data_IF_428186981616
#
_entry.id   IF_428186981616
#
_cell.length_a   1.000
_cell.length_b   1.000
_cell.length_c   1.000
_cell.angle_alpha   90.00
_cell.angle_beta   90.00
_cell.angle_gamma   90.00
#
_symmetry.space_group_name_H-M   'P 1'
#
loop_
_entity.id
_entity.type
_entity.pdbx_description
1 polymer ?
#
# COMPACT_ATOMS: atom_id res chain seq x y z
N UNK A 1 4.89 -39.49 -3.98
CA UNK A 1 5.85 -38.16 -4.31
C UNK A 1 6.62 -37.60 -2.31
N UNK A 2 8.28 -38.07 -2.60
CA UNK A 2 8.58 -38.39 -1.32
C UNK A 2 8.77 -36.91 -0.48
N UNK A 3 8.75 -36.74 0.80
CA UNK A 3 8.57 -36.23 2.18
C UNK A 3 9.85 -34.96 1.93
N UNK A 4 10.89 -35.24 1.48
CA UNK A 4 12.08 -34.38 1.33
C UNK A 4 12.03 -33.46 0.18
N UNK A 5 10.93 -33.97 -1.22
CA UNK A 5 11.01 -32.72 -1.93
C UNK A 5 10.34 -31.36 -1.54
N UNK A 6 9.52 -31.84 -0.51
CA UNK A 6 8.94 -30.30 -0.17
C UNK A 6 9.63 -29.24 0.89
N UNK A 7 10.46 -29.66 1.31
CA UNK A 7 11.24 -29.12 2.40
C UNK A 7 12.45 -28.31 1.86
N UNK A 8 12.66 -28.82 0.71
CA UNK A 8 13.68 -27.99 0.05
C UNK A 8 13.13 -27.23 -1.24
N UNK A 9 11.65 -27.42 -1.52
CA UNK A 9 11.52 -25.99 -2.06
C UNK A 9 10.53 -24.97 -1.36
N UNK A 10 10.33 -25.26 -0.07
CA UNK A 10 10.64 -23.96 0.81
C UNK A 10 11.61 -23.63 1.37
N UNK A 11 12.87 -23.83 1.58
CA UNK A 11 14.09 -23.49 1.99
C UNK A 11 14.05 -22.38 0.56
N UNK A 12 14.52 -22.86 -0.78
CA UNK A 12 14.70 -21.72 -1.69
C UNK A 12 13.59 -20.72 -1.91
N UNK A 13 12.21 -21.18 -1.98
CA UNK A 13 11.44 -19.88 -1.69
C UNK A 13 11.17 -19.34 -1.05
N UNK A 14 12.32 -19.13 0.35
CA UNK A 14 12.54 -17.86 0.93
C UNK A 14 13.94 -17.66 1.05
N UNK A 15 14.81 -18.13 0.53
CA UNK A 15 16.38 -17.89 0.19
C UNK A 15 16.15 -17.09 -1.10
N UNK A 16 15.15 -17.15 -1.99
CA UNK A 16 14.58 -16.08 -3.03
C UNK A 16 14.26 -15.07 -2.89
N UNK A 17 13.12 -14.91 -1.78
CA UNK A 17 12.96 -14.20 -1.05
C UNK A 17 13.39 -12.35 -0.77
N UNK A 18 14.32 -12.99 0.34
CA UNK A 18 15.20 -12.48 0.49
C UNK A 18 16.48 -11.70 0.17
N UNK A 19 16.43 -12.57 -1.51
CA UNK A 19 17.76 -11.81 -2.10
C UNK A 19 17.15 -11.25 -3.34
N UNK A 20 16.12 -10.80 -3.35
CA UNK A 20 15.13 -9.77 -4.54
C UNK A 20 15.16 -7.93 -4.04
N UNK A 21 14.68 -7.94 -2.52
CA UNK A 21 14.73 -7.15 -2.15
C UNK A 21 16.06 -6.17 -2.05
N UNK A 22 17.10 -7.09 -1.91
CA UNK A 22 18.79 -5.67 -2.07
C UNK A 22 19.12 -5.89 -2.84
N UNK A 23 19.02 -7.00 -4.00
CA UNK A 23 19.10 -6.76 -5.57
C UNK A 23 18.91 -5.45 -6.26
N UNK A 24 17.53 -5.30 -5.52
CA UNK A 24 16.63 -3.65 -6.56
C UNK A 24 17.27 -2.49 -6.06
N UNK A 25 18.15 -2.32 -5.10
CA UNK A 25 19.28 -1.45 -4.87
C UNK A 25 20.48 -1.53 -5.58
N UNK A 26 20.60 -2.53 -6.47
CA UNK A 26 22.14 -2.81 -6.54
C UNK A 26 22.83 -1.52 -7.64
N UNK A 27 22.05 -0.64 -8.00
CA UNK A 27 22.28 -0.05 -8.89
C UNK A 27 22.20 1.34 -8.39
N UNK A 28 22.10 1.73 -7.65
CA UNK A 28 22.46 2.66 -7.28
C UNK A 28 23.93 3.48 -6.45
N UNK A 29 23.80 4.70 -7.33
CA UNK A 29 24.83 5.78 -7.28
C UNK A 29 24.73 6.31 -5.77
N UNK A 30 26.53 6.12 -5.23
CA UNK A 30 26.80 7.27 -3.99
C UNK A 30 25.83 7.90 -4.01
N UNK A 31 25.65 8.54 -4.44
CA UNK A 31 24.59 9.97 -4.65
C UNK A 31 22.99 9.64 -4.32
N UNK A 32 22.37 8.29 -4.54
CA UNK A 32 21.29 7.77 -4.23
C UNK A 32 21.13 7.52 -3.08
N UNK A 33 22.32 6.59 -2.61
CA UNK A 33 22.13 6.12 -0.94
C UNK A 33 22.35 7.01 0.01
N UNK A 34 23.10 8.57 -0.01
CA UNK A 34 22.60 9.45 0.68
C UNK A 34 21.30 10.02 0.33
N UNK A 35 20.77 10.11 -0.48
CA UNK A 35 18.60 10.65 -0.79
C UNK A 35 18.54 9.53 -0.08
N UNK A 36 18.80 8.17 -0.11
CA UNK A 36 18.00 7.20 0.45
C UNK A 36 17.77 7.15 1.68
N UNK A 37 18.76 7.68 2.36
CA UNK A 37 19.63 7.83 3.75
C UNK A 37 19.10 9.08 4.59
N UNK A 38 19.03 10.18 3.84
CA UNK A 38 18.15 11.65 4.41
C UNK A 38 17.01 11.44 3.93
N UNK A 39 16.13 11.23 3.25
CA UNK A 39 14.55 10.18 2.98
C UNK A 39 13.94 9.71 4.05
N UNK A 40 15.03 8.25 4.53
CA UNK A 40 14.49 7.78 4.98
C UNK A 40 14.59 8.80 7.04
N UNK A 41 15.39 9.41 6.74
CA UNK A 41 15.30 10.32 8.69
C UNK A 41 14.54 11.06 8.65
N UNK A 42 14.07 11.42 7.23
CA UNK A 42 12.71 12.56 6.89
C UNK A 42 11.41 12.24 6.85
N UNK A 43 11.43 10.95 6.97
CA UNK A 43 10.50 9.84 6.84
C UNK A 43 10.15 9.70 8.61
N UNK A 44 10.92 9.27 9.04
CA UNK A 44 11.15 9.04 10.72
C UNK A 44 10.79 10.39 11.16
N UNK A 45 11.27 11.27 10.84
CA UNK A 45 11.12 12.65 11.66
C UNK A 45 9.63 12.84 11.40
N UNK A 46 8.91 12.74 10.36
CA UNK A 46 7.69 13.45 9.74
C UNK A 46 6.95 12.40 10.60
N UNK A 47 6.50 10.95 10.63
CA UNK A 47 6.20 10.51 11.69
C UNK A 47 6.15 10.61 12.94
N UNK A 48 7.26 11.31 13.18
CA UNK A 48 7.48 11.37 15.05
C UNK A 48 6.60 12.47 14.99
N UNK A 49 6.41 13.89 14.05
CA UNK A 49 5.79 14.93 14.15
C UNK A 49 4.28 14.35 14.39
N UNK A 50 3.94 13.37 13.94
CA UNK A 50 2.26 13.46 14.05
C UNK A 50 1.95 11.82 15.10
N UNK A 51 2.99 11.56 15.99
CA UNK A 51 2.78 11.21 17.15
C UNK A 51 2.57 12.44 17.97
N UNK A 52 3.60 13.53 18.01
CA UNK A 52 3.75 14.28 18.66
C UNK A 52 2.23 15.44 18.72
N UNK A 53 1.92 15.08 17.64
CA UNK A 53 0.44 16.25 17.56
C UNK A 53 -0.33 15.82 18.55
N UNK A 54 -0.81 14.81 19.31
CA UNK A 54 -1.86 13.99 20.12
C UNK A 54 -1.46 15.08 21.46
N UNK A 55 -0.26 15.37 22.10
CA UNK A 55 -0.02 16.31 23.19
C UNK A 55 -0.13 17.26 22.93
N UNK A 56 -0.11 17.90 21.57
CA UNK A 56 -0.69 19.40 21.34
C UNK A 56 -2.01 19.75 21.47
N UNK A 57 -2.87 18.44 21.04
CA UNK A 57 -4.21 18.23 21.30
C UNK A 57 -4.72 18.21 22.72
N UNK A 58 -3.80 17.81 23.18
CA UNK A 58 -3.87 17.47 24.57
C UNK A 58 -4.05 18.88 25.31
N UNK A 59 -2.86 19.39 25.37
CA UNK A 59 -2.71 20.61 25.95
C UNK A 59 -4.05 21.83 25.93
N UNK A 60 -4.39 21.98 24.12
CA UNK A 60 -5.40 22.82 23.64
C UNK A 60 -6.57 22.50 24.60
N UNK A 61 -7.03 20.86 24.33
CA UNK A 61 -8.19 20.39 25.13
C UNK A 61 -8.10 20.45 26.61
N UNK A 62 -7.38 20.41 27.55
CA UNK A 62 -7.05 21.07 28.77
C UNK A 62 -7.27 22.42 28.80
N UNK A 63 -6.96 22.92 28.41
CA UNK A 63 -6.98 24.56 28.54
C UNK A 63 -8.75 24.82 28.44
N UNK A 64 -9.15 24.44 27.60
CA UNK A 64 -10.43 24.71 27.13
C UNK A 64 -11.13 24.06 28.03
N UNK A 65 -11.30 22.95 28.83
CA UNK A 65 -12.10 22.16 29.89
C UNK A 65 -11.95 22.86 30.88
N UNK A 66 -10.89 23.33 31.46
CA UNK A 66 -10.41 24.09 32.50
C UNK A 66 -10.96 25.34 32.29
N UNK A 67 -10.90 26.05 31.13
CA UNK A 67 -11.77 27.34 31.12
C UNK A 67 -13.66 27.00 30.71
N UNK A 68 -13.81 26.26 30.75
CA UNK A 68 -15.59 25.65 30.84
C UNK A 68 -15.94 25.58 32.05
N UNK A 69 -14.67 24.65 33.22
CA UNK A 69 -15.11 24.19 34.28
C UNK A 69 -14.77 25.64 35.15
N UNK A 70 -14.24 26.86 35.20
CA UNK A 70 -14.23 27.65 35.85
C UNK A 70 -15.16 28.36 35.42
N UNK A 71 -16.05 28.78 34.43
CA UNK A 71 -16.74 29.61 33.05
C UNK A 71 -17.75 29.65 34.57
N UNK A 72 -18.22 31.11 35.10
CA UNK A 72 -19.17 31.51 36.12
C UNK A 72 -18.65 31.25 37.72
N UNK A 73 -17.57 30.93 37.83
CA UNK A 73 -17.05 31.22 39.12
C UNK A 73 -16.55 31.75 38.99
N UNK A 74 -16.09 32.60 40.68
CA UNK A 74 -15.33 34.03 40.92
C UNK A 74 -13.83 33.56 40.89
N UNK A 75 -13.37 32.46 40.61
CA UNK A 75 -12.21 31.78 40.25
C UNK A 75 -11.87 31.71 38.79
N UNK A 76 -12.79 32.67 37.59
CA UNK A 76 -12.24 32.64 36.64
C UNK A 76 -11.77 33.80 36.06
N UNK A 77 -9.89 33.31 36.01
CA UNK A 77 -8.94 34.54 35.58
C UNK A 77 -8.83 34.20 33.70
N UNK A 78 -9.51 35.22 33.42
CA UNK A 78 -10.00 35.22 31.60
C UNK A 78 -8.45 35.87 30.89
N UNK A 79 -7.56 36.19 31.41
CA UNK A 79 -5.87 36.29 31.47
C UNK A 79 -5.09 35.38 31.26
N UNK A 80 -5.40 34.32 31.75
CA UNK A 80 -5.06 33.08 32.12
C UNK A 80 -5.00 32.15 31.13
N UNK A 81 -7.05 32.42 31.04
CA UNK A 81 -7.80 31.22 30.00
C UNK A 81 -7.01 31.65 28.79
N UNK A 82 -6.98 32.94 28.29
CA UNK A 82 -6.73 33.71 26.92
C UNK A 82 -5.28 33.59 26.34
N UNK A 83 -4.04 33.70 27.54
CA UNK A 83 -3.21 33.23 27.36
C UNK A 83 -2.43 31.85 27.01
N UNK A 84 -3.40 30.74 27.98
CA UNK A 84 -2.88 29.89 27.89
C UNK A 84 -3.75 28.89 25.88
N UNK A 85 -4.71 29.68 26.24
CA UNK A 85 -5.02 28.90 24.74
C UNK A 85 -4.58 29.62 23.77
N UNK A 86 -3.87 31.00 23.48
CA UNK A 86 -3.22 31.57 22.36
C UNK A 86 -1.86 30.81 22.68
N UNK A 87 -1.05 30.48 23.38
CA UNK A 87 -0.02 29.77 23.21
C UNK A 87 -0.05 27.73 22.81
N UNK A 88 -1.71 27.57 23.17
CA UNK A 88 -1.71 26.40 22.61
C UNK A 88 -2.11 26.77 20.78
N UNK A 89 -2.49 27.57 20.09
CA UNK A 89 -2.75 27.96 19.02
C UNK A 89 -1.37 28.32 18.11
N UNK A 90 -0.72 28.65 18.84
CA UNK A 90 0.51 29.42 18.53
C UNK A 90 1.46 27.71 18.35
N UNK A 91 1.50 27.02 19.16
CA UNK A 91 1.93 25.46 19.11
C UNK A 91 1.65 24.75 17.73
N UNK A 92 0.01 24.79 17.62
CA UNK A 92 -0.41 24.47 16.52
C UNK A 92 -0.28 24.68 15.39
N UNK A 93 0.33 25.89 15.09
CA UNK A 93 0.68 26.74 13.52
C UNK A 93 2.02 26.37 14.03
N UNK A 94 3.15 26.46 14.77
CA UNK A 94 4.01 26.11 14.46
C UNK A 94 4.30 24.60 13.97
N UNK A 95 3.06 23.59 14.88
CA UNK A 95 3.56 22.24 13.78
C UNK A 95 3.02 22.18 12.75
N UNK A 96 1.87 23.01 12.07
CA UNK A 96 1.57 23.12 11.12
C UNK A 96 2.17 23.68 9.56
N UNK A 97 3.49 24.71 10.29
CA UNK A 97 4.49 24.88 9.22
C UNK A 97 5.46 23.87 8.85
N UNK A 98 6.15 23.14 10.27
CA UNK A 98 6.93 22.14 10.27
C UNK A 98 6.70 20.58 9.70
N UNK A 99 5.18 20.37 9.37
CA UNK A 99 4.91 19.29 9.24
C UNK A 99 4.68 19.36 7.32
N UNK A 100 4.55 20.91 7.19
CA UNK A 100 4.32 21.39 5.63
C UNK A 100 6.06 21.20 5.16
N UNK A 101 6.77 21.58 5.76
CA UNK A 101 8.37 21.59 5.10
C UNK A 101 8.63 20.73 5.28
N UNK A 102 8.67 19.61 6.31
CA UNK A 102 9.17 18.39 6.55
C UNK A 102 8.64 17.12 5.59
N UNK A 103 7.01 17.16 5.17
CA UNK A 103 6.13 16.21 4.03
C UNK A 103 6.73 16.39 2.77
N UNK A 104 6.90 18.08 2.80
CA UNK A 104 7.26 18.34 1.10
C UNK A 104 8.47 17.92 0.96
N UNK A 105 9.80 17.99 1.95
CA UNK A 105 11.07 17.61 1.09
C UNK A 105 11.03 16.47 1.36
N UNK A 106 10.50 15.51 2.65
CA UNK A 106 10.44 13.89 2.22
C UNK A 106 9.97 13.39 0.99
N UNK A 107 8.55 13.87 0.74
CA UNK A 107 8.14 13.25 -0.53
C UNK A 107 8.89 14.23 -1.90
N UNK A 108 9.46 14.34 -2.09
CA UNK A 108 10.14 15.39 -3.05
C UNK A 108 12.11 14.56 -3.11
N UNK A 109 12.52 14.30 -2.06
CA UNK A 109 13.53 13.40 -2.07
C UNK A 109 13.08 12.01 -2.60
N UNK A 110 12.08 11.32 -2.20
CA UNK A 110 11.61 9.99 -2.41
C UNK A 110 11.34 9.72 -3.81
N UNK A 111 10.66 10.89 -3.84
CA UNK A 111 10.04 11.10 -5.99
C UNK A 111 11.19 10.86 -6.49
N UNK A 112 12.28 11.49 -6.73
CA UNK A 112 13.40 12.18 -7.20
C UNK A 112 14.63 10.91 -7.20
N UNK A 113 14.51 10.42 -6.25
CA UNK A 113 14.91 8.71 -5.82
C UNK A 113 14.39 7.61 -7.11
N UNK A 114 13.26 7.80 -6.85
CA UNK A 114 12.49 6.63 -7.22
C UNK A 114 12.59 7.11 -9.00
N UNK A 115 12.48 8.10 -9.74
CA UNK A 115 12.78 8.68 -10.81
C UNK A 115 14.27 8.27 -11.38
N UNK A 116 15.07 8.57 -10.63
CA UNK A 116 16.55 8.36 -11.00
C UNK A 116 17.10 6.59 -11.14
N UNK A 117 16.19 6.05 -10.30
CA UNK A 117 15.91 4.49 -10.44
C UNK A 117 15.55 3.73 -11.84
N UNK A 118 14.29 4.26 -11.63
CA UNK A 118 13.47 3.74 -12.90
C UNK A 118 14.40 4.41 -14.42
N UNK A 119 14.91 5.34 -14.23
CA UNK A 119 15.83 5.85 -15.94
C UNK A 119 16.85 4.67 -16.04
N UNK A 120 17.22 4.48 -14.70
CA UNK A 120 18.67 3.64 -14.86
C UNK A 120 18.31 2.29 -14.90
N UNK A 121 16.90 1.96 -14.83
CA UNK A 121 16.48 0.67 -15.08
C UNK A 121 15.96 0.46 -16.50
N UNK A 122 15.89 1.38 -17.03
CA UNK A 122 14.72 1.59 -18.27
C UNK A 122 16.24 1.24 -19.14
N UNK A 123 17.14 2.26 -19.12
CA UNK A 123 18.41 2.46 -19.59
C UNK A 123 19.15 0.87 -20.17
N UNK A 124 18.96 0.39 -18.61
CA UNK A 124 19.55 -1.12 -18.56
C UNK A 124 18.80 -2.23 -19.45
N UNK A 125 17.77 -2.54 -19.67
CA UNK A 125 16.55 -2.57 -19.63
C UNK A 125 16.96 -2.76 -21.41
N UNK A 126 16.54 -1.34 -21.83
CA UNK A 126 17.06 -1.23 -23.24
C UNK A 126 18.14 -1.45 -23.69
N UNK A 127 19.32 -1.52 -23.32
CA UNK A 127 20.34 -2.17 -23.43
C UNK A 127 20.44 -3.41 -23.45
N UNK A 128 20.11 -4.19 -22.88
CA UNK A 128 19.98 -5.54 -22.69
C UNK A 128 18.79 -6.21 -24.09
N UNK A 129 18.38 -5.32 -23.78
CA UNK A 129 17.14 -6.05 -25.12
C UNK A 129 17.87 -5.85 -26.31
N UNK A 130 18.89 -4.85 -26.69
CA UNK A 130 19.17 -4.20 -27.83
C UNK A 130 20.57 -5.73 -28.04
N UNK A 131 20.95 -5.92 -27.31
CA UNK A 131 22.12 -7.38 -26.95
C UNK A 131 21.81 -8.62 -27.07
N UNK A 132 20.11 -9.04 -27.71
CA UNK A 132 19.83 -10.58 -27.86
C UNK A 132 19.70 -10.71 -28.80
N UNK A 133 19.92 -12.09 -29.51
CA UNK A 133 19.95 -12.78 -30.45
C UNK A 133 18.70 -12.85 -31.35
N UNK A 134 18.85 -12.60 -32.41
CA UNK A 134 18.00 -13.18 -33.69
C UNK A 134 16.57 -13.64 -33.30
N UNK A 135 17.05 -14.99 -33.06
CA UNK A 135 16.17 -16.15 -32.68
C UNK A 135 15.12 -15.91 -31.33
N UNK A 136 16.29 -15.03 -30.46
CA UNK A 136 15.15 -15.03 -28.99
C UNK A 136 14.18 -13.51 -29.38
N UNK A 137 14.33 -12.50 -30.53
CA UNK A 137 13.28 -11.98 -30.79
C UNK A 137 12.15 -12.77 -31.71
N UNK A 138 12.47 -13.66 -32.49
CA UNK A 138 11.43 -14.59 -33.27
C UNK A 138 10.52 -15.21 -32.09
N UNK A 139 10.89 -15.47 -31.22
CA UNK A 139 9.92 -15.91 -29.88
C UNK A 139 9.46 -14.94 -29.01
N UNK A 140 9.92 -13.89 -29.29
CA UNK A 140 8.79 -12.60 -28.14
C UNK A 140 8.71 -11.59 -29.72
N UNK A 141 7.51 -11.33 -29.63
CA UNK A 141 7.18 -10.11 -30.09
C UNK A 141 7.76 -8.98 -29.47
N UNK A 142 7.76 -8.24 -30.50
CA UNK A 142 8.21 -6.41 -29.97
C UNK A 142 7.11 -5.69 -28.99
N UNK A 143 5.77 -5.84 -29.66
CA UNK A 143 4.95 -5.33 -28.78
C UNK A 143 4.54 -5.99 -27.66
N UNK A 144 4.98 -6.86 -27.40
CA UNK A 144 4.63 -7.94 -25.80
C UNK A 144 5.99 -7.16 -24.94
N UNK A 145 7.21 -7.11 -25.49
CA UNK A 145 8.23 -6.19 -24.75
C UNK A 145 7.78 -4.96 -24.04
N UNK A 146 7.66 -4.17 -25.58
CA UNK A 146 7.42 -2.69 -25.13
C UNK A 146 6.44 -2.92 -23.44
N UNK A 147 5.06 -3.50 -23.82
CA UNK A 147 4.36 -3.59 -22.37
C UNK A 147 4.79 -4.25 -21.65
N UNK A 148 5.54 -5.13 -21.37
CA UNK A 148 5.93 -5.81 -20.06
C UNK A 148 7.11 -4.92 -19.58
N UNK A 149 7.87 -4.40 -20.58
CA UNK A 149 8.75 -3.34 -19.84
C UNK A 149 7.88 -2.13 -19.59
N UNK A 150 6.72 -1.43 -20.04
CA UNK A 150 6.13 -0.40 -19.29
C UNK A 150 5.23 -0.61 -18.41
N UNK A 151 4.56 -1.65 -18.57
CA UNK A 151 4.00 -2.23 -16.90
C UNK A 151 4.77 -2.75 -15.79
N UNK A 152 6.24 -3.29 -16.44
CA UNK A 152 7.05 -3.86 -15.78
C UNK A 152 8.17 -2.87 -14.89
N UNK A 153 7.79 -1.32 -15.20
CA UNK A 153 8.43 0.03 -14.43
C UNK A 153 7.48 0.40 -13.40
N UNK A 154 6.09 0.52 -14.29
CA UNK A 154 5.75 1.20 -13.02
C UNK A 154 4.86 0.35 -12.10
N UNK A 155 4.78 -0.86 -12.19
CA UNK A 155 4.90 -2.01 -11.05
C UNK A 155 6.26 -1.36 -9.81
N UNK A 156 6.82 -1.54 -10.70
CA UNK A 156 8.27 -1.33 -10.06
C UNK A 156 8.50 0.35 -9.09
N UNK A 157 7.85 1.34 -10.06
CA UNK A 157 7.77 2.61 -9.48
C UNK A 157 6.73 2.80 -8.95
N UNK A 158 5.70 2.57 -8.20
CA UNK A 158 4.98 1.76 -7.07
C UNK A 158 5.09 1.01 -6.32
N UNK A 159 5.89 0.33 -6.06
CA UNK A 159 7.03 -0.70 -5.01
C UNK A 159 7.72 0.46 -4.30
N UNK A 160 9.01 1.08 -5.29
CA UNK A 160 9.91 1.66 -4.60
C UNK A 160 9.69 3.28 -4.15
N UNK A 161 8.66 3.62 -4.92
CA UNK A 161 8.46 5.25 -5.10
C UNK A 161 7.93 5.41 -3.31
N UNK A 162 6.83 6.73 -3.31
CA UNK A 162 6.77 7.30 -2.08
C UNK A 162 5.77 5.92 -1.30
N UNK A 163 5.68 4.82 -1.46
CA UNK A 163 4.93 3.77 -0.86
C UNK A 163 5.75 3.84 -0.05
N UNK A 164 7.01 3.43 0.37
CA UNK A 164 8.18 2.89 0.94
C UNK A 164 8.81 4.01 2.03
N UNK A 165 8.16 5.39 1.87
CA UNK A 165 8.17 6.71 2.50
C UNK A 165 7.19 6.82 3.66
N UNK A 166 5.79 6.51 2.91
CA UNK A 166 4.76 6.87 4.03
C UNK A 166 4.91 5.00 4.63
N UNK A 167 5.57 4.07 3.86
CA UNK A 167 5.46 2.98 5.36
C UNK A 167 6.42 3.06 6.35
N UNK A 168 7.73 4.14 6.57
CA UNK A 168 8.31 4.87 7.27
C UNK A 168 7.55 5.60 8.46
N UNK A 169 7.15 6.30 7.78
CA UNK A 169 6.36 7.24 8.50
C UNK A 169 5.34 6.70 9.12
N UNK A 170 4.63 6.26 8.64
CA UNK A 170 3.26 5.28 9.25
C UNK A 170 3.94 4.32 10.27
N UNK A 171 5.13 3.89 10.32
CA UNK A 171 5.43 2.69 11.12
C UNK A 171 6.09 3.79 12.00
N UNK A 172 6.50 4.61 12.02
CA UNK A 172 6.94 5.29 13.23
C UNK A 172 5.78 6.13 13.87
N UNK A 173 5.43 6.44 13.50
CA UNK A 173 3.47 6.98 13.89
C UNK A 173 3.00 6.11 14.70
N UNK A 174 3.15 5.03 14.23
CA UNK A 174 2.49 3.58 15.02
C UNK A 174 3.36 3.56 16.37
N UNK A 175 4.26 3.66 16.38
CA UNK A 175 5.14 3.16 17.22
C UNK A 175 5.07 4.75 18.34
N UNK A 176 5.68 5.52 17.60
CA UNK A 176 5.79 6.79 18.70
C UNK A 176 4.17 7.02 18.75
N UNK A 177 2.88 6.62 18.18
CA UNK A 177 1.54 6.73 19.15
C UNK A 177 1.39 5.66 20.31
N UNK A 178 1.73 4.88 20.23
CA UNK A 178 1.52 3.55 21.40
C UNK A 178 2.72 4.12 22.57
N UNK A 179 4.07 5.20 22.23
CA UNK A 179 4.63 5.68 23.02
C UNK A 179 3.58 6.82 23.70
N UNK A 180 3.41 7.71 23.13
CA UNK A 180 2.57 8.88 23.91
C UNK A 180 1.58 7.96 24.52
N UNK A 181 0.80 7.26 23.97
CA UNK A 181 -0.68 6.41 24.83
C UNK A 181 0.09 5.97 26.27
N UNK A 182 0.88 5.41 26.29
CA UNK A 182 1.34 4.78 26.95
C UNK A 182 1.72 5.89 28.61
N UNK A 183 2.19 6.81 27.99
CA UNK A 183 3.16 7.91 28.67
C UNK A 183 1.37 8.79 28.96
N UNK A 184 0.28 8.97 28.25
CA UNK A 184 -0.81 9.61 29.11
C UNK A 184 -1.10 8.69 29.82
N UNK A 185 -1.64 7.76 30.12
CA UNK A 185 -2.76 6.57 30.62
C UNK A 185 -2.49 5.04 30.70
N UNK A 186 -1.63 4.42 30.97
CA UNK A 186 -0.59 2.97 30.66
C UNK A 186 -2.34 2.51 30.97
N UNK A 187 -3.49 2.47 31.70
CA UNK A 187 -5.12 1.74 32.13
C UNK A 187 -5.83 1.67 30.83
N UNK A 188 -6.04 2.61 30.14
CA UNK A 188 -6.68 3.19 29.27
C UNK A 188 -5.99 2.90 27.91
N UNK A 189 -4.72 2.64 27.57
CA UNK A 189 -4.11 2.35 26.57
C UNK A 189 -3.77 0.73 26.48
N UNK A 190 -4.04 0.02 27.42
CA UNK A 190 -4.19 -1.60 27.90
C UNK A 190 -5.12 -2.22 27.32
N UNK A 191 -6.47 -1.27 27.97
CA UNK A 191 -7.76 -1.83 26.99
C UNK A 191 -7.98 -1.82 25.84
N UNK A 192 -7.43 -0.32 25.21
CA UNK A 192 -7.74 -0.08 23.60
C UNK A 192 -6.74 -0.89 22.71
N UNK A 193 -5.38 -1.89 23.47
CA UNK A 193 -4.81 -2.39 22.90
C UNK A 193 -5.64 -4.11 23.14
N UNK A 194 -6.24 -4.28 23.68
CA UNK A 194 -6.64 -5.56 24.17
C UNK A 194 -7.54 -5.06 22.56
N UNK A 195 -8.31 -4.43 22.56
CA UNK A 195 -9.42 -4.19 20.96
C UNK A 195 -8.92 -4.48 19.88
N UNK A 196 -7.63 -3.79 19.66
CA UNK A 196 -7.04 -4.22 18.25
C UNK A 196 -6.79 -5.36 17.67
N UNK A 197 -6.67 -6.92 18.05
CA UNK A 197 -6.68 -8.04 17.83
C UNK A 197 -7.97 -8.35 17.40
N UNK A 198 -9.04 -8.04 17.97
CA UNK A 198 -10.35 -8.24 18.02
C UNK A 198 -10.73 -7.81 16.45
N UNK A 199 -10.91 -6.09 16.05
CA UNK A 199 -10.82 -5.37 15.01
C UNK A 199 -9.35 -5.93 14.01
N UNK A 200 -8.08 -6.36 13.92
CA UNK A 200 -7.03 -6.60 13.39
C UNK A 200 -8.13 -8.34 12.87
N UNK A 201 -8.77 -8.94 13.58
CA UNK A 201 -8.98 -10.33 13.34
C UNK A 201 -10.31 -10.28 12.41
N UNK A 202 -11.22 -9.50 12.54
CA UNK A 202 -12.44 -9.24 11.70
C UNK A 202 -12.68 -8.47 10.67
N UNK A 203 -11.33 -7.65 10.24
CA UNK A 203 -10.85 -6.90 8.97
C UNK A 203 -9.99 -8.29 8.43
N UNK A 204 -9.02 -8.88 9.04
CA UNK A 204 -8.66 -10.25 8.33
C UNK A 204 -9.39 -11.11 7.55
N UNK A 205 -10.82 -11.68 8.42
CA UNK A 205 -11.88 -11.98 8.30
C UNK A 205 -12.58 -11.43 7.22
N UNK A 206 -12.83 -10.32 6.85
CA UNK A 206 -13.56 -9.55 5.44
C UNK A 206 -12.45 -9.70 4.47
N UNK A 207 -11.42 -9.30 4.67
CA UNK A 207 -10.24 -9.52 3.57
C UNK A 207 -10.48 -10.95 2.34
N UNK A 208 -10.32 -11.93 3.81
CA UNK A 208 -10.61 -13.33 3.33
C UNK A 208 -11.34 -13.41 2.92
N UNK A 209 -12.72 -13.08 2.77
CA UNK A 209 -13.69 -13.31 2.64
C UNK A 209 -14.00 -12.63 1.50
N UNK A 210 -14.16 -11.38 0.95
CA UNK A 210 -13.89 -10.94 0.08
C UNK A 210 -13.07 -11.26 -1.22
N UNK A 211 -11.48 -11.57 -1.07
CA UNK A 211 -10.86 -12.20 -1.78
C UNK A 211 -11.83 -13.74 -2.13
N UNK A 212 -11.84 -14.91 -1.24
CA UNK A 212 -12.34 -15.79 -1.95
C UNK A 212 -13.62 -15.67 -2.87
N UNK A 213 -14.39 -14.89 -2.42
CA UNK A 213 -15.66 -14.50 -3.65
C UNK A 213 -14.94 -13.57 -4.82
N UNK A 214 -14.33 -12.99 -5.01
CA UNK A 214 -13.11 -12.17 -6.21
C UNK A 214 -12.74 -13.47 -6.45
N UNK A 215 -11.91 -14.45 -6.41
CA UNK A 215 -11.99 -15.52 -6.62
C UNK A 215 -12.87 -16.90 -7.43
N UNK A 216 -14.14 -16.87 -6.50
CA UNK A 216 -14.94 -17.53 -7.27
C UNK A 216 -15.71 -16.90 -8.70
N UNK A 217 -16.08 -15.35 -8.32
CA UNK A 217 -16.43 -14.57 -9.51
C UNK A 217 -15.38 -14.81 -10.63
N UNK A 218 -14.02 -14.72 -10.38
CA UNK A 218 -13.12 -14.80 -11.62
C UNK A 218 -13.36 -16.20 -12.45
N UNK A 219 -13.47 -17.18 -11.48
CA UNK A 219 -13.34 -18.56 -12.13
C UNK A 219 -14.29 -18.98 -12.84
N UNK A 220 -15.58 -18.74 -12.23
CA UNK A 220 -17.21 -18.31 -13.08
C UNK A 220 -16.88 -17.68 -14.43
N UNK A 221 -16.86 -16.15 -14.45
CA UNK A 221 -16.19 -15.69 -15.78
C UNK A 221 -15.07 -16.37 -16.69
N UNK A 222 -14.40 -17.07 -16.41
CA UNK A 222 -13.31 -17.75 -16.89
C UNK A 222 -13.94 -18.27 -17.89
N UNK A 223 -14.96 -19.68 -17.24
CA UNK A 223 -15.85 -20.41 -17.76
C UNK A 223 -17.01 -20.11 -19.45
N UNK A 224 -17.26 -19.00 -18.31
CA UNK A 224 -18.03 -18.07 -19.51
C UNK A 224 -17.98 -18.39 -20.74
N UNK A 225 -16.50 -17.24 -20.92
CA UNK A 225 -15.84 -16.34 -21.55
C UNK A 225 -15.17 -17.93 -22.49
N UNK A 226 -14.31 -18.45 -21.71
CA UNK A 226 -14.24 -20.25 -22.22
C UNK A 226 -15.40 -20.59 -23.53
N UNK A 227 -16.44 -20.70 -23.12
CA UNK A 227 -17.68 -20.85 -23.75
C UNK A 227 -18.08 -20.12 -24.72
N UNK A 228 -17.68 -18.27 -24.52
CA UNK A 228 -18.29 -17.27 -25.58
C UNK A 228 -17.02 -17.30 -26.20
N UNK A 229 -15.62 -18.16 -26.27
CA UNK A 229 -14.13 -17.90 -27.19
C UNK A 229 -14.84 -18.99 -28.39
N UNK A 230 -15.18 -20.17 -27.61
CA UNK A 230 -15.34 -21.58 -28.78
C UNK A 230 -16.60 -21.45 -29.57
N UNK A 231 -17.99 -20.38 -29.52
CA UNK A 231 -18.86 -20.56 -29.67
C UNK A 231 -18.79 -19.56 -31.23
N UNK A 232 -17.68 -18.19 -30.84
CA UNK A 232 -17.26 -17.40 -31.75
C UNK A 232 -16.18 -18.18 -33.05
N UNK A 233 -15.32 -18.39 -32.17
CA UNK A 233 -13.99 -19.15 -33.51
C UNK A 233 -15.19 -20.46 -34.25
N UNK A 234 -16.06 -21.12 -33.76
CA UNK A 234 -17.22 -22.10 -34.23
C UNK A 234 -18.47 -21.58 -35.07
N UNK A 235 -18.18 -20.39 -35.07
CA UNK A 235 -19.79 -19.65 -35.41
C UNK A 235 -20.16 -20.50 -36.75
N UNK A 236 -19.35 -20.77 -37.56
CA UNK A 236 -20.01 -21.31 -38.85
C UNK A 236 -20.57 -22.63 -38.63
N UNK A 237 -19.94 -23.53 -38.13
CA UNK A 237 -20.53 -24.65 -37.07
C UNK A 237 -21.62 -24.73 -36.63
N UNK A 238 -21.73 -23.87 -35.85
CA UNK A 238 -22.68 -23.36 -34.76
C UNK A 238 -24.44 -22.94 -35.50
N UNK A 239 -24.11 -22.17 -36.61
CA UNK A 239 -24.93 -21.58 -37.74
C UNK A 239 -25.16 -23.09 -38.45
N UNK A 240 -24.16 -23.81 -38.84
CA UNK A 240 -25.09 -24.87 -39.76
C UNK A 240 -25.54 -25.93 -38.73
N UNK A 241 -25.26 -26.31 -37.87
CA UNK A 241 -25.85 -27.30 -36.61
C UNK A 241 -27.24 -26.38 -36.01
N UNK A 242 -27.95 -25.37 -36.29
CA UNK A 242 -28.71 -24.41 -36.11
C UNK A 242 -28.27 -24.57 -33.86
N UNK A 243 -27.37 -24.26 -33.45
CA UNK A 243 -26.97 -24.78 -32.26
C UNK A 243 -26.96 -23.24 -31.27
N UNK A 244 -27.70 -22.48 -31.80
CA UNK A 244 -27.26 -20.98 -31.30
C UNK A 244 -27.76 -21.51 -30.32
N UNK A 245 -29.14 -21.14 -29.73
CA UNK A 245 -30.23 -21.52 -28.75
C UNK A 245 -29.53 -21.74 -27.25
N UNK A 246 -28.90 -23.22 -27.99
CA UNK A 246 -28.37 -24.40 -27.07
C UNK A 246 -26.73 -23.62 -26.27
N UNK A 247 -26.20 -23.35 -27.37
CA UNK A 247 -25.13 -22.79 -26.23
C UNK A 247 -25.19 -21.16 -25.80
N UNK A 248 -26.13 -20.35 -26.57
CA UNK A 248 -26.43 -19.45 -25.39
C UNK A 248 -26.89 -19.59 -23.87
N UNK A 249 -27.88 -21.31 -23.64
CA UNK A 249 -28.51 -21.56 -22.70
C UNK A 249 -27.10 -21.95 -21.95
N UNK A 250 -25.96 -22.64 -22.52
CA UNK A 250 -24.86 -22.97 -21.77
C UNK A 250 -23.75 -21.29 -20.90
N UNK A 251 -24.24 -20.59 -21.82
CA UNK A 251 -23.15 -19.32 -21.15
C UNK A 251 -24.11 -18.30 -20.04
N UNK A 252 -25.75 -18.53 -20.18
CA UNK A 252 -26.35 -17.85 -19.35
C UNK A 252 -26.36 -18.89 -18.28
N UNK A 253 -26.34 -20.38 -18.11
CA UNK A 253 -26.28 -21.12 -16.91
C UNK A 253 -25.20 -20.55 -16.08
N UNK A 254 -23.70 -20.61 -16.57
CA UNK A 254 -22.23 -19.98 -16.07
C UNK A 254 -22.57 -18.35 -15.43
N UNK A 255 -23.47 -17.85 -15.82
CA UNK A 255 -23.41 -16.61 -15.59
C UNK A 255 -24.31 -16.43 -14.38
N UNK A 256 -25.78 -17.17 -14.64
CA UNK A 256 -26.62 -16.88 -13.90
C UNK A 256 -26.31 -18.07 -12.25
N UNK A 257 -25.59 -19.42 -12.54
CA UNK A 257 -25.24 -19.94 -11.34
C UNK A 257 -23.95 -19.01 -10.69
N UNK A 258 -23.12 -18.10 -11.21
CA UNK A 258 -22.36 -17.47 -9.89
C UNK A 258 -23.43 -16.58 -9.55
N UNK A 259 -24.53 -15.68 -10.05
CA UNK A 259 -25.58 -15.54 -9.41
C UNK A 259 -26.09 -15.65 -7.87
N UNK A 260 -26.26 -17.23 -8.23
CA UNK A 260 -26.79 -18.05 -7.17
C UNK A 260 -25.96 -18.41 -6.72
N UNK A 261 -24.09 -18.38 -6.31
CA UNK A 261 -23.71 -18.88 -4.90
C UNK A 261 -23.85 -17.94 -4.47
N UNK A 262 -23.82 -16.44 -4.83
CA UNK A 262 -23.26 -15.19 -4.04
C UNK A 262 -24.46 -14.86 -3.38
N UNK A 263 -24.97 -15.53 -3.52
CA UNK A 263 -26.66 -14.84 -2.93
C UNK A 263 -26.78 -15.75 -1.43
#
# INVERSE_FOLDING_TARGET
>A
MSPISRIESNKTGKLANDDYDLQSYRYAKPFDYFLLITGILLSIAQGSLQAVQSIIFKRLSDTLIEGQTKWGTEEFDELKFHDGAMEAIFMYFGYGIAILILATISMTCWHTICERQIYQIRKRYFAAVLRQNMGWFDSHPSGELITKMSDGIDRIKDGIGDKVGILFSNGTAFIGGIVVAFICSWGMTLIMLAFMPILAGLMAFLTRFVSTSVRKELHAYEKAGAVAEEVIVGIRTVIALNGQKKEINRFYFFIIFFFLIIK
#
